data_IF_154162891985
#
_entry.id   IF_154162891985
#
_cell.length_a   1.000
_cell.length_b   1.000
_cell.length_c   1.000
_cell.angle_alpha   90.00
_cell.angle_beta   90.00
_cell.angle_gamma   90.00
#
_symmetry.space_group_name_H-M   'P 1'
#
loop_
_entity.id
_entity.type
_entity.pdbx_description
1 polymer ?
#
# COMPACT_ATOMS: atom_id res chain seq x y z
N UNK A 1 -17.38 5.50 16.14
CA UNK A 1 -16.67 6.12 15.91
C UNK A 1 -16.21 7.44 16.59
N UNK A 2 -15.15 7.54 17.67
CA UNK A 2 -14.82 8.45 18.34
C UNK A 2 -15.10 10.14 17.80
N UNK A 3 -15.57 10.82 18.77
CA UNK A 3 -15.90 12.25 18.10
C UNK A 3 -14.23 12.94 17.74
N UNK A 4 -13.34 12.77 18.48
CA UNK A 4 -12.16 13.30 18.54
C UNK A 4 -11.42 12.91 17.05
N UNK A 5 -11.78 11.71 16.36
CA UNK A 5 -11.21 11.30 15.39
C UNK A 5 -11.74 11.98 14.28
N UNK A 6 -12.87 12.05 14.50
CA UNK A 6 -13.85 12.61 13.46
C UNK A 6 -13.60 14.57 13.38
N UNK A 7 -13.21 15.30 14.35
CA UNK A 7 -13.01 16.52 14.53
C UNK A 7 -11.31 16.47 13.96
N UNK A 8 -10.25 15.78 14.10
CA UNK A 8 -8.95 15.96 13.66
C UNK A 8 -9.38 15.55 12.29
N UNK A 9 -9.77 14.48 11.84
CA UNK A 9 -9.90 14.14 10.11
C UNK A 9 -11.02 15.78 9.48
N UNK A 10 -11.45 16.09 10.43
CA UNK A 10 -12.23 17.44 9.07
C UNK A 10 -11.21 18.39 9.40
N UNK A 11 -10.95 18.83 10.54
CA UNK A 11 -9.73 19.50 10.91
C UNK A 11 -8.28 19.68 9.59
N UNK A 12 -8.06 18.38 9.05
CA UNK A 12 -7.01 18.09 8.10
C UNK A 12 -7.95 18.38 6.41
N UNK A 13 -9.05 18.11 6.77
CA UNK A 13 -9.37 18.34 5.62
C UNK A 13 -9.30 19.19 4.98
N UNK A 14 -9.32 19.55 3.31
CA UNK A 14 -9.19 21.29 2.60
C UNK A 14 -10.59 21.98 3.02
N UNK A 15 -11.82 21.51 3.26
CA UNK A 15 -12.87 22.30 4.12
C UNK A 15 -13.17 22.73 4.98
N UNK A 16 -12.64 22.14 5.94
CA UNK A 16 -11.92 22.34 7.77
C UNK A 16 -10.93 23.68 7.15
N UNK A 17 -9.94 23.57 6.68
CA UNK A 17 -8.68 24.57 6.96
C UNK A 17 -9.20 25.65 6.02
N UNK A 18 -9.92 25.50 5.39
CA UNK A 18 -10.74 26.83 4.33
C UNK A 18 -11.92 27.35 5.17
N UNK A 19 -12.43 26.94 5.75
CA UNK A 19 -13.48 27.78 7.19
C UNK A 19 -12.74 28.03 8.47
N UNK A 20 -11.76 27.55 8.70
CA UNK A 20 -10.67 28.33 9.66
C UNK A 20 -10.54 29.09 9.57
N UNK A 21 -9.71 29.17 8.24
CA UNK A 21 -8.65 30.36 7.35
C UNK A 21 -9.54 31.75 7.23
N UNK A 22 -10.99 31.40 6.74
CA UNK A 22 -11.68 32.17 6.44
C UNK A 22 -12.28 32.77 7.94
N UNK A 23 -12.57 32.23 8.35
CA UNK A 23 -12.74 33.34 10.01
C UNK A 23 -11.85 33.35 10.77
N UNK A 24 -10.48 33.19 10.25
CA UNK A 24 -9.24 34.07 11.06
C UNK A 24 -9.10 35.15 10.43
N UNK A 25 -9.12 35.09 8.90
CA UNK A 25 -9.05 36.06 8.37
C UNK A 25 -9.85 36.99 8.37
N UNK A 26 -11.71 36.88 9.31
CA UNK A 26 -12.26 38.14 9.23
C UNK A 26 -11.92 38.39 10.59
N UNK A 27 -11.52 37.79 11.59
CA UNK A 27 -10.84 38.48 13.08
C UNK A 27 -9.57 38.97 12.92
N UNK A 28 -8.80 38.86 11.86
CA UNK A 28 -7.92 39.41 11.95
C UNK A 28 -8.64 41.20 10.94
N UNK A 29 -9.50 41.28 10.34
CA UNK A 29 -9.74 42.54 9.61
C UNK A 29 -10.45 43.04 10.85
N UNK A 30 -11.49 42.17 11.66
CA UNK A 30 -12.23 43.15 12.99
C UNK A 30 -11.36 43.71 14.32
N UNK A 31 -9.92 43.11 14.35
CA UNK A 31 -8.98 43.57 15.28
C UNK A 31 -8.69 45.30 14.09
N UNK A 32 -8.21 45.10 12.90
CA UNK A 32 -7.41 46.08 12.02
C UNK A 32 -8.14 47.43 11.94
N UNK A 33 -9.96 46.96 11.96
CA UNK A 33 -10.61 47.94 11.43
C UNK A 33 -10.22 48.89 12.83
N UNK A 34 -10.28 48.07 14.29
CA UNK A 34 -10.26 49.06 15.53
C UNK A 34 -12.06 48.59 16.00
N UNK A 35 -12.73 47.74 15.44
CA UNK A 35 -13.80 47.75 15.89
C UNK A 35 -13.87 46.75 17.52
N UNK A 36 -13.00 45.93 17.56
CA UNK A 36 -13.10 45.30 19.30
C UNK A 36 -11.75 45.28 19.40
N UNK A 37 -11.34 44.76 20.65
CA UNK A 37 -10.51 44.68 21.06
C UNK A 37 -9.75 43.31 21.62
N UNK A 38 -8.51 43.07 21.16
CA UNK A 38 -7.95 41.57 20.96
C UNK A 38 -8.33 40.80 21.84
N UNK A 39 -8.44 40.97 22.78
CA UNK A 39 -9.03 40.39 23.94
C UNK A 39 -10.38 39.60 24.34
N UNK A 40 -10.94 41.01 23.71
CA UNK A 40 -12.30 40.14 23.06
C UNK A 40 -12.45 39.18 21.59
N UNK A 41 -11.96 39.87 20.92
CA UNK A 41 -11.84 38.94 19.59
C UNK A 41 -11.29 37.59 19.22
N UNK A 42 -10.15 37.51 20.35
CA UNK A 42 -9.65 35.53 20.37
C UNK A 42 -10.62 34.92 21.24
N UNK A 43 -11.16 35.17 22.40
CA UNK A 43 -12.19 33.97 22.99
C UNK A 43 -13.54 33.99 21.74
N UNK A 44 -13.64 34.85 21.11
CA UNK A 44 -15.30 35.14 20.05
C UNK A 44 -14.84 34.10 19.33
N UNK A 45 -13.45 34.28 18.32
CA UNK A 45 -12.99 33.57 17.15
C UNK A 45 -13.12 31.85 17.84
N UNK A 46 -12.47 31.57 19.30
CA UNK A 46 -12.77 30.14 19.65
C UNK A 46 -13.94 29.92 19.56
N UNK A 47 -14.75 30.36 20.13
CA UNK A 47 -16.25 30.18 20.37
C UNK A 47 -17.11 29.86 18.33
N UNK A 48 -17.11 30.79 17.60
CA UNK A 48 -17.39 30.92 16.52
C UNK A 48 -16.81 29.31 15.56
N UNK A 49 -15.28 29.09 15.93
CA UNK A 49 -14.88 28.38 14.79
C UNK A 49 -15.63 26.67 15.59
N UNK A 50 -15.81 27.13 17.26
CA UNK A 50 -16.69 25.93 17.53
C UNK A 50 -17.54 25.52 17.21
N UNK A 51 -18.23 26.26 16.95
CA UNK A 51 -19.63 26.48 16.27
C UNK A 51 -19.81 25.85 15.02
N UNK A 52 -18.63 26.37 14.33
CA UNK A 52 -18.51 26.31 12.85
C UNK A 52 -18.35 24.90 12.25
N UNK A 53 -16.99 24.17 12.97
CA UNK A 53 -17.30 22.29 12.85
C UNK A 53 -18.08 21.79 13.63
N UNK A 54 -19.38 22.38 14.81
CA UNK A 54 -20.19 21.45 15.08
C UNK A 54 -21.41 21.43 14.00
N UNK A 55 -21.39 22.68 13.25
CA UNK A 55 -22.59 22.72 12.27
C UNK A 55 -22.17 22.35 11.18
N UNK A 56 -20.87 21.76 10.71
CA UNK A 56 -19.81 21.17 9.53
C UNK A 56 -20.38 19.98 9.64
N UNK A 57 -19.79 19.34 10.81
CA UNK A 57 -20.53 17.91 11.24
C UNK A 57 -21.77 17.15 10.80
N UNK A 58 -22.49 18.38 11.14
CA UNK A 58 -24.22 17.92 10.78
C UNK A 58 -24.08 18.20 9.72
N UNK A 59 -23.60 18.93 8.68
CA UNK A 59 -24.15 19.02 7.30
C UNK A 59 -23.55 17.87 6.71
N UNK A 60 -24.23 17.43 5.33
CA UNK A 60 -23.94 16.25 4.29
C UNK A 60 -22.65 16.62 4.22
N UNK A 61 -22.21 17.91 3.43
CA UNK A 61 -20.78 18.17 2.71
C UNK A 61 -19.67 18.26 3.91
N UNK A 62 -19.33 18.07 5.37
CA UNK A 62 -18.84 17.71 6.50
C UNK A 62 -18.64 16.52 6.36
N UNK A 63 -19.76 15.09 6.55
CA UNK A 63 -19.38 13.91 6.04
C UNK A 63 -18.76 13.76 4.79
N UNK A 64 -19.06 14.29 3.66
CA UNK A 64 -18.53 13.81 2.50
C UNK A 64 -16.98 14.29 2.36
N UNK A 65 -16.73 15.44 3.22
CA UNK A 65 -15.31 16.08 3.37
C UNK A 65 -14.32 14.82 4.10
N UNK A 66 -14.83 14.23 5.45
CA UNK A 66 -14.69 13.01 6.15
C UNK A 66 -14.15 12.11 5.15
N UNK A 67 -15.13 11.61 4.71
CA UNK A 67 -15.29 10.59 3.48
C UNK A 67 -13.92 10.52 2.70
N UNK A 68 -13.75 11.97 2.02
CA UNK A 68 -13.11 12.09 0.91
C UNK A 68 -11.58 12.24 1.27
N UNK A 69 -11.24 12.67 2.77
CA UNK A 69 -9.84 12.41 3.52
C UNK A 69 -9.71 11.21 4.10
N UNK A 70 -10.57 10.62 5.05
CA UNK A 70 -10.39 9.14 4.65
C UNK A 70 -9.90 8.39 3.37
N UNK A 71 -10.40 8.13 2.20
CA UNK A 71 -10.31 7.84 1.05
C UNK A 71 -9.56 8.27 0.17
N UNK A 72 -8.49 9.65 0.20
CA UNK A 72 -7.18 9.56 0.42
C UNK A 72 -6.26 9.46 0.85
N UNK A 73 -6.52 8.95 2.63
CA UNK A 73 -5.29 7.92 3.60
C UNK A 73 -5.55 6.88 2.79
N UNK A 74 -6.45 5.90 2.29
CA UNK A 74 -6.38 4.68 1.85
C UNK A 74 -5.82 4.94 0.79
N UNK A 75 -6.21 5.75 -0.07
CA UNK A 75 -5.34 5.94 -1.67
C UNK A 75 -4.22 6.30 -1.22
N UNK A 76 -3.38 7.08 -0.35
CA UNK A 76 -1.91 6.82 -0.35
C UNK A 76 -1.30 5.94 0.39
N UNK A 77 -1.93 4.94 1.31
CA UNK A 77 -1.45 3.76 1.93
C UNK A 77 -1.41 2.68 0.54
N UNK A 78 -2.64 2.89 -0.04
CA UNK A 78 -2.27 1.49 -1.22
C UNK A 78 -1.77 2.18 -2.67
N UNK A 79 -1.39 3.46 -2.72
CA UNK A 79 -0.21 3.68 -3.96
C UNK A 79 1.40 3.19 -3.04
N UNK A 80 1.36 3.50 -1.71
CA UNK A 80 2.94 3.12 -1.25
C UNK A 80 2.79 1.59 -1.07
N UNK A 81 1.51 1.03 -1.36
CA UNK A 81 2.06 -0.70 -1.04
C UNK A 81 2.08 -1.21 -2.75
N UNK A 82 1.26 -0.87 -3.41
CA UNK A 82 1.56 -0.80 -4.75
C UNK A 82 3.10 -0.75 -5.40
N UNK A 83 3.41 0.90 -4.74
CA UNK A 83 4.55 1.35 -5.23
C UNK A 83 5.84 0.28 -4.50
N UNK A 84 5.48 -0.25 -3.17
CA UNK A 84 6.50 -1.73 -3.23
C UNK A 84 6.09 -2.30 -3.40
N UNK A 85 5.57 -3.13 -4.10
CA UNK A 85 5.42 -4.34 -4.99
C UNK A 85 6.47 -4.44 -6.34
N UNK A 86 5.57 -2.73 -7.17
CA UNK A 86 6.49 -2.51 -8.10
C UNK A 86 8.14 -2.42 -8.25
N UNK A 87 8.58 -1.77 -7.06
CA UNK A 87 9.51 -2.40 -6.89
C UNK A 87 10.11 -2.87 -6.49
N UNK A 88 9.58 -4.12 -5.94
CA UNK A 88 10.19 -5.77 -5.60
C UNK A 88 10.24 -6.10 -6.79
N UNK A 89 9.01 -5.86 -7.33
CA UNK A 89 9.28 -7.17 -9.18
C UNK A 89 10.44 -6.18 -9.89
N UNK A 90 11.10 -4.79 -9.80
CA UNK A 90 11.72 -4.34 -10.27
C UNK A 90 13.32 -4.82 -9.84
N UNK A 91 13.61 -5.04 -8.41
CA UNK A 91 14.30 -5.46 -8.03
C UNK A 91 14.69 -7.07 -8.55
N UNK A 92 13.55 -7.71 -8.18
CA UNK A 92 13.54 -9.52 -9.46
C UNK A 92 14.41 -9.32 -10.78
N UNK A 93 13.45 -8.44 -11.09
CA UNK A 93 13.84 -8.15 -12.65
C UNK A 93 15.16 -7.68 -12.85
N UNK A 94 16.19 -7.03 -11.98
CA UNK A 94 17.37 -6.92 -12.37
C UNK A 94 18.57 -8.01 -11.66
N UNK A 95 17.89 -8.83 -11.23
CA UNK A 95 19.49 -9.93 -10.76
C UNK A 95 19.56 -10.83 -11.64
N UNK A 96 21.06 -11.08 -11.93
CA UNK A 96 21.22 -11.65 -12.98
C UNK A 96 21.56 -12.70 -12.66
N UNK A 97 20.55 -13.78 -12.40
CA UNK A 97 20.45 -14.77 -12.11
C UNK A 97 21.26 -16.27 -12.60
N UNK A 98 22.31 -17.16 -13.35
CA UNK A 98 22.29 -17.92 -14.23
C UNK A 98 20.86 -18.93 -14.47
N UNK A 99 20.98 -19.45 -15.84
CA UNK A 99 19.72 -19.86 -16.15
C UNK A 99 19.14 -21.34 -15.03
N UNK A 100 18.40 -21.46 -14.38
CA UNK A 100 17.82 -23.03 -13.82
C UNK A 100 16.72 -22.79 -13.37
N UNK A 101 16.17 -23.64 -12.35
CA UNK A 101 14.82 -23.68 -11.72
C UNK A 101 14.45 -22.63 -10.70
N UNK A 102 15.18 -21.73 -10.51
CA UNK A 102 15.24 -20.20 -9.62
C UNK A 102 14.65 -18.93 -10.28
N UNK A 103 15.34 -19.35 -11.56
CA UNK A 103 15.32 -18.16 -12.63
C UNK A 103 14.07 -18.55 -12.99
N UNK A 104 13.33 -19.58 -13.24
CA UNK A 104 12.14 -19.52 -13.88
C UNK A 104 11.19 -19.20 -13.25
N UNK A 105 11.42 -19.71 -11.50
CA UNK A 105 10.27 -18.97 -10.75
C UNK A 105 10.13 -18.02 -10.49
N UNK A 106 11.62 -17.13 -10.49
CA UNK A 106 11.44 -15.66 -10.66
C UNK A 106 10.84 -14.98 -11.59
N UNK A 107 11.15 -15.46 -13.15
CA UNK A 107 10.32 -15.00 -14.15
C UNK A 107 8.54 -15.05 -14.13
N UNK A 108 8.69 -15.82 -13.48
CA UNK A 108 6.84 -16.26 -13.47
C UNK A 108 6.71 -15.27 -12.26
N UNK A 109 7.13 -15.52 -10.98
CA UNK A 109 6.67 -14.34 -10.46
C UNK A 109 6.63 -12.91 -10.79
N UNK A 110 7.71 -12.26 -11.86
CA UNK A 110 7.36 -11.26 -12.03
C UNK A 110 6.36 -11.30 -12.94
N UNK A 111 6.35 -11.54 -13.99
CA UNK A 111 5.21 -12.30 -14.38
C UNK A 111 3.72 -12.03 -14.02
N UNK A 112 3.43 -12.96 -13.00
CA UNK A 112 2.22 -12.72 -12.78
C UNK A 112 2.12 -11.07 -11.00
N UNK A 113 3.44 -11.02 -10.88
CA UNK A 113 3.28 -9.61 -10.32
C UNK A 113 2.77 -8.73 -11.38
N UNK A 114 3.65 -8.65 -12.53
CA UNK A 114 2.60 -7.94 -13.31
C UNK A 114 1.61 -7.94 -13.74
N UNK A 115 1.01 -8.89 -13.74
CA UNK A 115 -0.83 -9.18 -14.17
C UNK A 115 -1.42 -8.27 -12.69
N UNK A 116 -0.99 -9.07 -11.34
CA UNK A 116 -2.18 -8.51 -10.36
C UNK A 116 -1.88 -6.92 -10.12
N UNK A 117 -0.60 -6.27 -10.57
CA UNK A 117 -0.16 -4.76 -10.46
C UNK A 117 -1.33 -4.34 -11.67
N UNK A 118 -1.48 -4.74 -12.94
CA UNK A 118 -2.18 -3.72 -13.84
C UNK A 118 -3.64 -4.37 -13.42
N UNK A 119 -4.35 -5.66 -13.34
CA UNK A 119 -5.79 -5.57 -12.56
C UNK A 119 -6.13 -4.70 -11.72
N UNK A 120 -4.90 -4.59 -10.39
CA UNK A 120 -5.28 -3.53 -9.71
C UNK A 120 -5.61 -2.19 -10.14
N UNK A 121 -4.22 -1.62 -10.85
CA UNK A 121 -4.88 -0.27 -11.55
C UNK A 121 -5.98 -0.48 -12.30
N UNK A 122 -7.04 -1.21 -12.85
CA UNK A 122 -8.13 -1.54 -13.41
C UNK A 122 -9.40 -1.27 -12.72
N UNK A 123 -8.69 -1.02 -10.91
CA UNK A 123 -9.45 -1.51 -10.02
C UNK A 123 -10.31 -2.69 -9.53
N UNK A 124 -9.63 -3.96 -9.32
CA UNK A 124 -9.45 -4.79 -9.17
C UNK A 124 -9.06 -4.71 -7.60
N UNK A 125 -10.12 -4.95 -7.02
CA UNK A 125 -9.75 -5.02 -5.42
C UNK A 125 -8.45 -5.93 -4.80
N UNK A 126 -7.42 -5.59 -4.01
CA UNK A 126 -6.34 -5.89 -3.67
C UNK A 126 -6.42 -7.32 -2.78
N UNK A 127 -5.58 -8.07 -2.72
CA UNK A 127 -5.73 -9.33 -1.94
C UNK A 127 -4.05 -9.06 -1.35
N UNK A 128 -4.24 -9.13 -0.07
CA UNK A 128 -3.21 -8.91 0.95
C UNK A 128 -2.07 -10.06 1.01
N UNK A 129 -2.70 -11.34 0.73
CA UNK A 129 -1.93 -12.60 0.52
C UNK A 129 -1.03 -12.42 -0.54
N UNK A 130 -1.76 -12.15 -1.93
CA UNK A 130 -0.73 -12.09 -3.08
C UNK A 130 0.56 -10.86 -3.12
N UNK A 131 0.26 -10.09 -2.09
CA UNK A 131 0.77 -8.65 -2.01
C UNK A 131 2.23 -9.36 -1.14
N UNK A 132 1.99 -9.85 -0.16
CA UNK A 132 2.67 -10.88 1.08
C UNK A 132 3.41 -11.66 0.49
N UNK A 133 2.65 -12.49 -0.63
CA UNK A 133 3.96 -13.56 -1.22
C UNK A 133 5.02 -13.00 -2.44
N UNK A 134 4.41 -12.18 -2.97
CA UNK A 134 5.56 -11.17 -3.59
C UNK A 134 6.42 -10.72 -2.92
N UNK A 135 6.07 -10.24 -1.81
CA UNK A 135 6.87 -9.61 -1.09
C UNK A 135 8.35 -10.38 -0.37
N UNK A 136 7.75 -11.22 0.65
CA UNK A 136 8.22 -12.71 0.88
C UNK A 136 9.31 -13.87 0.14
N UNK A 137 8.89 -13.68 -1.34
CA UNK A 137 9.40 -14.02 -2.43
C UNK A 137 10.40 -13.49 -2.99
N UNK A 138 11.11 -12.06 -2.73
CA UNK A 138 12.13 -11.14 -2.88
C UNK A 138 13.16 -11.57 -1.51
N UNK A 139 12.31 -11.48 -0.19
CA UNK A 139 13.14 -12.05 0.69
C UNK A 139 14.05 -13.29 0.74
N UNK A 140 13.09 -14.23 -0.16
CA UNK A 140 13.55 -15.94 -0.54
C UNK A 140 14.68 -15.63 -1.47
N UNK A 141 14.85 -14.81 -1.87
CA UNK A 141 15.96 -14.88 -3.35
C UNK A 141 16.74 -14.23 -2.59
N UNK A 142 16.66 -13.02 -2.00
CA UNK A 142 17.85 -11.97 -1.39
C UNK A 142 18.84 -13.19 -0.28
N UNK A 143 17.75 -13.97 0.59
CA UNK A 143 18.94 -14.80 1.51
C UNK A 143 19.13 -16.25 0.59
N UNK A 144 18.61 -16.37 -0.69
CA UNK A 144 19.39 -17.41 -1.64
C UNK A 144 20.91 -17.03 -2.38
N UNK A 145 20.36 -15.77 -2.35
CA UNK A 145 21.71 -15.06 -3.06
C UNK A 145 22.85 -15.12 -1.80
N UNK A 146 22.41 -14.28 -0.57
CA UNK A 146 23.41 -14.69 0.16
C UNK A 146 24.27 -15.81 0.99
N UNK A 147 23.30 -17.04 0.78
CA UNK A 147 23.77 -18.18 1.13
C UNK A 147 24.70 -18.83 0.08
N UNK A 148 24.42 -18.41 -1.35
CA UNK A 148 25.31 -18.95 -2.28
C UNK A 148 26.79 -18.04 -2.43
N UNK A 149 26.48 -16.89 -2.14
CA UNK A 149 27.88 -16.04 -2.01
C UNK A 149 28.64 -16.71 -0.77
N UNK A 150 28.04 -17.08 0.44
CA UNK A 150 28.78 -17.80 1.84
C UNK A 150 29.45 -19.21 1.30
N UNK A 151 28.36 -19.57 0.77
CA UNK A 151 29.46 -20.99 -0.39
C UNK A 151 30.47 -21.09 -1.08
N UNK A 152 30.13 -20.30 -2.08
CA UNK A 152 31.59 -19.67 -2.70
C UNK A 152 32.72 -18.80 -1.89
N UNK A 153 32.20 -18.17 -1.04
CA UNK A 153 33.40 -17.65 0.00
C UNK A 153 34.17 -19.30 0.66
N UNK A 154 33.44 -20.20 1.12
CA UNK A 154 33.68 -20.86 2.34
C UNK A 154 34.68 -22.29 1.12
N UNK A 155 34.45 -22.21 -0.16
CA UNK A 155 35.11 -23.08 -1.25
C UNK A 155 36.01 -22.16 -1.56
N UNK A 156 36.36 -21.31 -1.25
CA UNK A 156 37.59 -20.30 -1.48
C UNK A 156 39.06 -20.38 -0.50
N UNK A 157 38.36 -21.01 0.97
CA UNK A 157 39.47 -21.00 1.87
C UNK A 157 39.26 -22.63 2.58
N UNK A 158 38.71 -23.70 1.78
CA UNK A 158 38.32 -25.20 2.15
C UNK A 158 39.22 -25.28 0.80
N UNK A 159 40.12 -26.14 1.24
CA UNK A 159 40.76 -27.14 0.04
C UNK A 159 40.13 -28.32 -0.04
N UNK A 160 38.84 -28.30 0.47
CA UNK A 160 37.93 -29.74 0.58
C UNK A 160 36.91 -29.75 -0.91
N UNK A 161 37.13 -28.56 -1.47
CA UNK A 161 36.21 -28.92 -2.25
C UNK A 161 35.07 -28.39 -2.49
N UNK A 162 34.26 -27.98 -3.33
CA UNK A 162 33.06 -27.21 -3.74
C UNK A 162 31.61 -28.37 -3.48
N UNK A 163 30.57 -28.64 -2.36
CA UNK A 163 29.59 -29.29 -1.85
C UNK A 163 28.71 -29.00 -2.92
N UNK A 164 28.62 -29.38 -3.85
CA UNK A 164 27.59 -29.12 -5.21
C UNK A 164 26.56 -30.02 -4.86
N UNK A 165 26.28 -31.22 -3.65
CA UNK A 165 24.86 -31.27 -3.30
C UNK A 165 24.62 -30.42 -2.67
N UNK A 166 24.76 -30.01 -1.83
CA UNK A 166 24.67 -28.57 -0.80
C UNK A 166 24.33 -27.82 -1.88
N UNK A 167 24.82 -27.27 -2.87
CA UNK A 167 24.18 -25.99 -3.49
C UNK A 167 22.94 -26.30 -4.53
N UNK A 168 23.15 -27.60 -5.26
CA UNK A 168 21.96 -28.60 -5.35
C UNK A 168 20.40 -28.30 -4.99
N UNK A 169 20.76 -28.86 -3.59
CA UNK A 169 19.75 -29.19 -2.62
C UNK A 169 19.38 -27.60 -2.27
N UNK A 170 20.39 -26.51 -2.30
CA UNK A 170 19.64 -25.43 -1.74
C UNK A 170 18.91 -24.97 -3.17
N UNK A 171 19.07 -25.23 -4.12
CA UNK A 171 18.73 -24.45 -5.49
C UNK A 171 17.58 -25.10 -5.57
N UNK A 172 17.29 -26.37 -5.36
CA UNK A 172 16.18 -27.11 -5.70
C UNK A 172 14.68 -26.87 -4.58
N UNK A 173 15.43 -26.69 -3.10
CA UNK A 173 14.21 -26.03 -2.42
C UNK A 173 14.10 -25.04 -2.51
N UNK A 174 14.95 -23.57 -2.73
CA UNK A 174 14.33 -22.43 -3.52
C UNK A 174 13.56 -22.22 -4.19
N UNK A 175 13.95 -23.33 -5.63
CA UNK A 175 12.84 -22.99 -6.50
C UNK A 175 11.20 -23.44 -6.33
N UNK A 176 11.44 -24.61 -5.44
CA UNK A 176 9.83 -25.48 -4.74
C UNK A 176 9.24 -24.29 -4.12
N UNK A 177 9.53 -22.92 -3.23
CA UNK A 177 9.26 -22.15 -2.12
C UNK A 177 8.68 -21.38 -3.00
N UNK A 178 8.94 -20.61 -4.18
CA UNK A 178 9.30 -19.90 -4.75
C UNK A 178 8.04 -19.98 -5.89
N UNK A 179 8.19 -21.79 -6.54
CA UNK A 179 7.13 -22.13 -7.37
C UNK A 179 5.56 -22.49 -6.57
N UNK A 180 5.80 -22.34 -5.54
CA UNK A 180 4.21 -22.62 -4.27
C UNK A 180 4.15 -21.11 -4.67
N UNK A 181 5.12 -20.13 -3.92
CA UNK A 181 4.09 -19.07 -4.02
C UNK A 181 3.49 -18.22 -5.46
N UNK A 182 4.31 -18.94 -6.75
CA UNK A 182 3.84 -18.25 -8.05
C UNK A 182 2.51 -19.06 -7.84
N UNK A 183 2.09 -20.26 -7.98
CA UNK A 183 0.56 -20.93 -7.89
C UNK A 183 0.21 -20.72 -6.71
N UNK A 184 0.34 -20.12 -5.98
CA UNK A 184 -0.81 -19.66 -4.74
C UNK A 184 -1.32 -18.24 -5.45
N UNK A 185 -0.78 -17.18 -6.14
CA UNK A 185 -0.69 -16.28 -6.51
C UNK A 185 -1.73 -16.27 -7.79
N UNK A 186 -1.13 -17.33 -8.59
CA UNK A 186 -1.83 -17.44 -9.51
C UNK A 186 -3.31 -17.63 -9.56
N UNK A 187 -3.74 -19.14 -8.25
CA UNK A 187 -5.06 -19.52 -7.76
C UNK A 187 -5.59 -18.40 -7.55
N UNK A 188 -5.39 -17.21 -6.67
CA UNK A 188 -6.30 -16.25 -6.03
C UNK A 188 -6.53 -15.48 -7.27
N UNK A 189 -5.62 -15.16 -8.07
CA UNK A 189 -5.53 -14.22 -9.46
C UNK A 189 -7.11 -15.02 -10.39
N UNK A 190 -7.03 -16.30 -10.48
CA UNK A 190 -8.07 -16.95 -11.07
C UNK A 190 -9.46 -16.51 -10.61
N UNK A 191 -9.61 -17.35 -9.17
CA UNK A 191 -10.70 -17.33 -8.44
C UNK A 191 -11.35 -16.13 -8.42
N UNK A 192 -10.30 -14.90 -8.41
CA UNK A 192 -11.16 -13.35 -8.64
C UNK A 192 -11.20 -13.29 -10.23
N UNK A 193 -10.70 -13.89 -11.21
CA UNK A 193 -11.40 -13.48 -12.62
C UNK A 193 -13.10 -14.88 -12.49
N UNK A 194 -13.12 -15.44 -11.85
CA UNK A 194 -14.47 -16.54 -11.93
C UNK A 194 -15.05 -16.14 -11.46
N UNK A 195 -15.17 -15.70 -9.87
CA UNK A 195 -16.29 -14.51 -9.16
C UNK A 195 -16.67 -13.72 -10.20
N UNK A 196 -16.01 -13.15 -11.13
CA UNK A 196 -16.23 -11.41 -11.53
C UNK A 196 -17.19 -12.19 -12.87
N UNK A 197 -16.57 -13.28 -13.80
CA UNK A 197 -17.33 -14.06 -14.29
C UNK A 197 -18.87 -14.49 -14.14
N UNK A 198 -19.25 -15.34 -12.88
CA UNK A 198 -20.27 -15.29 -12.41
C UNK A 198 -21.20 -14.23 -11.71
N UNK A 199 -20.61 -13.08 -11.42
CA UNK A 199 -21.38 -11.69 -10.99
C UNK A 199 -21.97 -11.39 -12.65
N UNK A 200 -21.29 -11.65 -13.51
CA UNK A 200 -21.23 -10.78 -14.57
C UNK A 200 -22.40 -11.43 -15.70
N UNK A 201 -22.46 -12.85 -14.94
CA UNK A 201 -23.76 -14.03 -15.81
C UNK A 201 -25.18 -13.69 -14.51
N UNK A 202 -24.98 -12.95 -13.57
CA UNK A 202 -25.97 -13.29 -13.30
C UNK A 202 -26.67 -14.25 -12.40
N UNK A 203 -26.22 -15.38 -12.56
CA UNK A 203 -26.42 -16.88 -12.26
C UNK A 203 -26.28 -16.54 -10.36
N UNK A 204 -26.23 -15.33 -9.71
CA UNK A 204 -26.07 -15.21 -8.06
C UNK A 204 -27.66 -14.64 -7.81
N UNK A 205 -29.20 -14.65 -8.71
CA UNK A 205 -30.12 -13.84 -8.68
C UNK A 205 -31.12 -15.11 -9.16
N UNK A 206 -31.17 -15.80 -9.08
CA UNK A 206 -31.70 -17.13 -9.34
C UNK A 206 -31.74 -18.28 -8.19
#
# INVERSE_FOLDING_TARGET
MELKVVVIRLLKSPLGLLVLGLSMVLACIAVFVGHLPVLVVLPLFCIIALIDILVLIQTKAGIQSVVAETNRERQERDARILGGIAAARKRLSLLRLPEGPVKTAIDRLIYVGGLYLEETVKGKDRDPLVEDAILSSLEIVDEYIHRLDIMKNEDRFTDKGSDRASETELTAHTAEILQRSVDEVYRRLEVLQEEKQHIASGDLLS
#
